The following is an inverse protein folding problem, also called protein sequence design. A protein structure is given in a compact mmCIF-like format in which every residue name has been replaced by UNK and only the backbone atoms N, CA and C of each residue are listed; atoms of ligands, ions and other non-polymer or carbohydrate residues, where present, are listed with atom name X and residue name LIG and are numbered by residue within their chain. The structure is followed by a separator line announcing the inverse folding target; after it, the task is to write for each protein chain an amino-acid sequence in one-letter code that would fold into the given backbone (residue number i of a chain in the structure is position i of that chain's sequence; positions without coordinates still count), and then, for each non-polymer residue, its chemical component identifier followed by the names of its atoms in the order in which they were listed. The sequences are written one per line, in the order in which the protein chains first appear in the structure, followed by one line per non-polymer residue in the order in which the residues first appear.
data_IF_519863332769
#
_entry.id   IF_519863332769
#
_cell.length_a   1.000
_cell.length_b   1.000
_cell.length_c   1.000
_cell.angle_alpha   90.00
_cell.angle_beta   90.00
_cell.angle_gamma   90.00
#
_symmetry.space_group_name_H-M   'P 1'
#
loop_
_entity.id
_entity.type
_entity.pdbx_description
1 polymer ?
#
# COMPACT_ATOMS: atom_id res chain seq x y z
N UNK A 1 32.38 -6.26 28.29
CA UNK A 1 31.28 -6.85 27.42
C UNK A 1 30.51 -6.75 27.20
N UNK A 2 30.13 -6.29 25.29
CA UNK A 2 29.38 -5.45 24.75
C UNK A 2 28.02 -6.62 24.25
N UNK A 3 27.04 -6.54 24.85
CA UNK A 3 26.11 -6.94 23.85
C UNK A 3 25.35 -7.00 22.91
N UNK A 4 25.85 -7.83 21.87
CA UNK A 4 25.23 -7.57 20.38
C UNK A 4 23.67 -7.78 20.57
N UNK A 5 22.94 -7.96 19.60
CA UNK A 5 21.80 -8.11 18.85
C UNK A 5 22.18 -9.22 18.14
N UNK A 6 21.33 -10.07 17.48
CA UNK A 6 21.69 -10.88 16.30
C UNK A 6 21.70 -10.63 15.19
N UNK A 7 21.08 -9.29 15.13
CA UNK A 7 21.84 -8.97 13.82
C UNK A 7 22.36 -7.96 13.89
N UNK A 8 23.75 -8.01 14.53
CA UNK A 8 24.38 -7.21 14.68
C UNK A 8 24.60 -5.89 13.85
N UNK A 9 25.68 -5.76 13.47
CA UNK A 9 26.00 -4.23 11.94
C UNK A 9 25.07 -4.46 10.83
N UNK A 10 24.73 -3.24 10.13
CA UNK A 10 24.12 -2.94 8.75
C UNK A 10 22.87 -4.21 8.77
N UNK A 11 21.71 -4.45 9.98
CA UNK A 11 20.83 -5.07 9.95
C UNK A 11 20.78 -6.43 9.90
N UNK A 12 21.74 -7.11 9.86
CA UNK A 12 22.47 -7.91 9.53
C UNK A 12 22.41 -8.23 7.62
N UNK A 13 22.11 -7.05 6.63
CA UNK A 13 22.20 -7.14 5.59
C UNK A 13 20.56 -7.28 5.25
N UNK A 14 19.50 -6.83 6.26
CA UNK A 14 18.08 -6.82 5.83
C UNK A 14 17.57 -5.88 5.24
N UNK A 15 17.03 -5.74 3.86
CA UNK A 15 16.55 -4.50 2.88
C UNK A 15 15.54 -3.88 4.37
N UNK A 16 14.85 -4.59 4.99
CA UNK A 16 13.65 -3.68 5.78
C UNK A 16 13.75 -4.08 7.38
N UNK A 17 13.33 -5.55 7.73
CA UNK A 17 13.26 -5.99 8.95
C UNK A 17 14.38 -7.39 9.44
N UNK A 18 14.91 -7.37 10.55
CA UNK A 18 15.65 -8.08 10.98
C UNK A 18 15.31 -8.41 11.90
N UNK A 19 14.94 -10.08 12.51
CA UNK A 19 14.37 -10.20 13.62
C UNK A 19 15.24 -11.60 13.86
N UNK A 20 15.17 -11.52 15.07
CA UNK A 20 15.59 -12.94 16.19
C UNK A 20 15.22 -14.09 15.80
N UNK A 21 15.90 -15.20 15.38
CA UNK A 21 15.27 -16.22 15.08
C UNK A 21 16.12 -17.49 16.02
N UNK A 22 15.28 -19.10 16.36
CA UNK A 22 16.60 -19.90 16.73
C UNK A 22 17.67 -19.97 16.68
N UNK A 23 17.69 -19.88 15.03
CA UNK A 23 18.78 -19.91 14.31
C UNK A 23 20.06 -18.76 14.66
N UNK A 24 19.49 -17.83 15.14
CA UNK A 24 20.23 -16.40 15.06
C UNK A 24 19.53 -14.97 14.32
N UNK A 25 19.39 -14.40 13.37
CA UNK A 25 18.55 -14.17 13.03
C UNK A 25 17.93 -14.09 11.51
N UNK A 26 16.48 -13.76 11.02
CA UNK A 26 16.09 -13.90 9.58
C UNK A 26 15.26 -12.40 9.56
N UNK A 27 15.41 -12.30 8.23
CA UNK A 27 15.07 -11.09 7.28
C UNK A 27 13.55 -11.56 7.21
N UNK A 28 12.77 -10.09 7.12
CA UNK A 28 11.36 -10.19 6.82
C UNK A 28 11.06 -9.02 6.50
N UNK A 29 9.96 -8.86 5.24
CA UNK A 29 9.31 -8.15 4.82
C UNK A 29 8.14 -7.67 5.08
N UNK A 30 7.77 -5.74 5.27
CA UNK A 30 6.35 -5.54 5.53
C UNK A 30 5.28 -6.29 5.03
N UNK A 31 4.17 -6.18 5.42
CA UNK A 31 3.12 -7.08 5.40
C UNK A 31 2.56 -6.68 4.26
N UNK A 32 2.54 -8.25 3.50
CA UNK A 32 1.39 -8.44 2.21
C UNK A 32 3.03 -8.38 1.39
N UNK A 33 4.05 -8.00 1.41
CA UNK A 33 5.58 -8.31 0.89
C UNK A 33 6.11 -9.65 0.88
N UNK A 34 7.06 -10.12 -0.67
CA UNK A 34 7.83 -11.08 -0.19
C UNK A 34 9.13 -11.18 0.01
N UNK A 35 10.01 -11.72 0.37
CA UNK A 35 11.28 -11.65 0.51
C UNK A 35 11.56 -12.06 -0.79
N UNK A 36 12.69 -11.63 -1.57
CA UNK A 36 13.52 -12.39 -2.55
C UNK A 36 14.33 -13.95 -2.42
N UNK A 37 14.46 -14.19 -3.48
CA UNK A 37 15.11 -15.52 -3.59
C UNK A 37 16.98 -15.56 -2.33
N UNK A 38 17.18 -14.67 -2.35
CA UNK A 38 18.63 -13.88 -1.53
C UNK A 38 18.00 -13.83 -0.40
N UNK A 39 17.11 -14.19 0.24
CA UNK A 39 16.95 -14.31 1.92
C UNK A 39 17.38 -13.00 2.75
N UNK A 40 16.96 -11.24 1.93
CA UNK A 40 17.45 -10.48 2.98
C UNK A 40 16.64 -9.51 2.16
N UNK A 41 16.49 -9.32 0.88
CA UNK A 41 15.88 -8.15 -0.43
C UNK A 41 14.65 -8.58 -0.18
N UNK A 42 13.60 -7.41 0.43
CA UNK A 42 12.15 -7.45 -0.48
C UNK A 42 11.51 -6.89 -2.04
N UNK A 43 10.77 -7.50 -1.73
CA UNK A 43 9.91 -6.81 -3.16
C UNK A 43 9.46 -5.30 -2.51
N UNK A 44 9.58 -4.44 -3.51
CA UNK A 44 8.92 -3.16 -2.71
C UNK A 44 7.35 -3.17 -3.30
N UNK A 45 6.72 -4.24 -3.44
CA UNK A 45 5.07 -4.07 -3.60
C UNK A 45 4.96 -5.46 -4.01
N UNK A 46 3.82 -5.83 -3.54
CA UNK A 46 3.21 -7.51 -3.85
C UNK A 46 2.86 -7.21 -5.89
N UNK A 47 3.16 -8.43 -6.20
CA UNK A 47 2.64 -8.56 -7.48
C UNK A 47 1.37 -8.89 -8.08
N UNK A 48 0.48 -9.60 -7.08
CA UNK A 48 -1.01 -9.13 -7.05
C UNK A 48 -1.63 -9.32 -5.83
N UNK A 49 -2.62 -7.85 -6.03
CA UNK A 49 -2.75 -7.19 -5.04
C UNK A 49 -4.70 -6.74 -5.11
N UNK A 50 -5.14 -6.73 -4.40
CA UNK A 50 -6.87 -5.97 -4.08
C UNK A 50 -6.66 -4.66 -3.63
N UNK A 51 -7.14 -3.78 -4.43
CA UNK A 51 -7.11 -2.61 -4.25
C UNK A 51 -8.36 -1.52 -4.00
N UNK A 52 -8.96 -1.23 -2.63
CA UNK A 52 -10.20 -0.52 -2.49
C UNK A 52 -10.20 0.51 -1.23
N UNK A 53 -11.16 1.58 -1.34
CA UNK A 53 -11.36 2.93 -0.68
C UNK A 53 -11.67 2.43 0.54
N UNK A 54 -11.52 2.81 1.60
CA UNK A 54 -11.41 2.77 2.78
C UNK A 54 -12.60 3.91 3.39
N UNK A 55 -13.29 4.89 2.75
CA UNK A 55 -13.67 6.41 3.24
C UNK A 55 -12.80 7.16 3.10
N UNK A 56 -11.68 7.38 4.86
CA UNK A 56 -10.62 8.30 4.52
C UNK A 56 -9.80 7.90 3.86
N UNK A 57 -9.17 6.82 3.53
CA UNK A 57 -7.92 6.47 3.08
C UNK A 57 -8.76 5.13 1.57
N UNK A 58 -7.02 5.07 0.83
CA UNK A 58 -7.00 3.83 -0.03
C UNK A 58 -6.32 2.65 0.89
N UNK A 59 -7.16 1.68 0.56
CA UNK A 59 -6.29 0.33 1.39
C UNK A 59 -5.74 -0.88 0.32
N UNK A 60 -4.91 -1.58 0.18
CA UNK A 60 -4.32 -2.80 -0.21
C UNK A 60 -4.19 -4.39 0.47
N UNK A 61 -4.70 -5.21 -0.01
CA UNK A 61 -4.67 -6.71 0.53
C UNK A 61 -3.92 -7.16 -0.55
N UNK A 62 -2.68 -7.76 0.00
CA UNK A 62 -1.79 -9.10 -1.04
C UNK A 62 -2.82 -10.20 -1.30
N UNK A 63 -2.03 -10.99 -2.50
CA UNK A 63 -2.64 -11.97 -2.58
C UNK A 63 -1.63 -12.71 -3.27
N UNK A 64 -0.56 -12.36 -2.66
CA UNK A 64 0.99 -13.23 -2.89
C UNK A 64 1.17 -13.88 -1.56
N UNK A 65 0.43 -13.01 -0.05
CA UNK A 65 0.86 -14.04 1.10
C UNK A 65 -0.46 -14.58 1.77
N UNK A 66 -0.33 -15.40 2.48
CA UNK A 66 -1.71 -16.39 2.95
C UNK A 66 -2.19 -15.85 3.93
N UNK A 67 -2.16 -14.59 4.67
CA UNK A 67 -2.37 -13.77 5.79
C UNK A 67 -3.76 -13.01 5.33
N UNK A 68 -3.73 -12.46 4.04
CA UNK A 68 -4.68 -11.43 3.39
C UNK A 68 -5.23 -10.18 4.17
N UNK A 69 -3.99 -9.71 4.68
CA UNK A 69 -4.39 -8.48 5.96
C UNK A 69 -4.46 -7.53 4.79
N UNK A 70 -5.06 -6.05 5.55
CA UNK A 70 -5.22 -4.81 4.73
C UNK A 70 -4.22 -4.05 4.75
N UNK A 71 -3.70 -3.29 4.31
CA UNK A 71 -2.40 -2.46 4.66
C UNK A 71 -2.95 -0.87 3.99
N UNK A 72 -3.14 -0.16 4.80
CA UNK A 72 -3.48 1.92 4.49
C UNK A 72 -2.73 1.72 3.66
N UNK A 73 -2.57 2.34 2.17
CA UNK A 73 -2.15 3.37 1.81
C UNK A 73 -2.09 4.86 2.53
N UNK A 74 -0.65 5.12 2.49
CA UNK A 74 -0.43 6.60 3.15
C UNK A 74 -0.65 7.90 2.09
N UNK A 75 -1.83 7.93 1.43
CA UNK A 75 -2.18 9.03 0.81
C UNK A 75 -3.39 10.13 1.48
N UNK A 76 -1.96 11.04 0.97
CA UNK A 76 -2.82 12.09 1.63
C UNK A 76 -4.63 13.00 1.92
N UNK A 77 -5.04 13.70 2.55
CA UNK A 77 -5.99 14.39 1.73
C UNK A 77 -7.51 14.14 1.23
N UNK A 78 -7.21 12.73 1.87
CA UNK A 78 -8.86 11.64 1.25
C UNK A 78 -9.63 11.91 2.34
N UNK A 79 -10.75 12.48 2.16
CA UNK A 79 -11.93 12.67 3.00
C UNK A 79 -13.08 11.86 2.96
N UNK A 80 -13.58 11.05 1.80
CA UNK A 80 -14.46 10.61 1.08
C UNK A 80 -14.39 9.99 -0.06
N UNK A 81 -13.52 9.19 0.28
CA UNK A 81 -13.25 8.34 -1.02
C UNK A 81 -14.36 7.11 -1.40
N UNK A 82 -14.71 6.58 -2.43
CA UNK A 82 -16.05 6.03 -2.47
C UNK A 82 -15.95 4.96 -3.86
N UNK A 83 -15.06 5.21 -4.71
CA UNK A 83 -14.41 4.29 -5.70
C UNK A 83 -13.44 4.49 -6.16
N UNK A 84 -12.73 3.44 -6.66
CA UNK A 84 -11.19 3.29 -6.67
C UNK A 84 -10.80 2.42 -8.11
N UNK A 85 -10.37 2.96 -9.19
CA UNK A 85 -9.82 2.16 -10.89
C UNK A 85 -8.23 2.03 -10.48
N UNK A 86 -7.38 1.10 -11.07
CA UNK A 86 -5.85 1.04 -11.42
C UNK A 86 -5.20 1.24 -12.95
N UNK A 87 -4.75 2.14 -13.19
CA UNK A 87 -3.64 1.89 -14.48
C UNK A 87 -2.94 1.17 -15.04
N UNK A 88 -2.41 -0.17 -14.37
CA UNK A 88 -1.14 -1.24 -14.37
C UNK A 88 -0.16 -0.92 -15.06
N UNK A 89 -0.10 -0.11 -16.36
CA UNK A 89 1.26 0.43 -17.24
C UNK A 89 1.71 1.22 -16.57
N UNK A 90 1.33 2.57 -16.02
CA UNK A 90 1.55 3.64 -15.75
C UNK A 90 2.06 3.59 -13.94
N UNK A 91 1.04 2.81 -12.92
CA UNK A 91 1.18 2.69 -11.52
C UNK A 91 0.71 3.37 -11.01
N UNK A 92 -0.58 3.98 -11.76
CA UNK A 92 -1.77 5.16 -11.35
C UNK A 92 -2.92 4.54 -10.49
N UNK A 93 -3.68 5.25 -9.73
CA UNK A 93 -4.62 4.86 -8.69
C UNK A 93 -5.27 6.17 -9.07
N UNK A 94 -6.56 5.74 -9.42
CA UNK A 94 -7.35 6.66 -9.71
C UNK A 94 -8.85 6.55 -8.85
N UNK A 95 -9.38 8.11 -8.10
CA UNK A 95 -10.50 7.45 -6.83
C UNK A 95 -11.28 8.79 -6.56
N UNK A 96 -12.40 8.88 -6.58
CA UNK A 96 -13.38 9.45 -6.28
C UNK A 96 -13.65 9.84 -5.28
N UNK A 97 -13.11 11.36 -4.70
CA UNK A 97 -13.22 11.67 -3.18
C UNK A 97 -14.76 12.63 -3.15
N UNK A 98 -15.57 12.06 -3.07
CA UNK A 98 -17.03 13.03 -2.85
C UNK A 98 -17.17 14.19 -1.88
N UNK A 99 -16.74 14.15 -1.03
CA UNK A 99 -16.54 15.57 -0.02
C UNK A 99 -15.85 16.69 -0.80
N UNK A 100 -15.02 16.31 -1.69
CA UNK A 100 -14.44 17.66 -2.66
C UNK A 100 -14.90 17.53 -4.09
N UNK A 101 -15.51 16.64 -4.56
CA UNK A 101 -16.39 16.04 -5.49
C UNK A 101 -15.16 16.58 -6.46
N UNK A 102 -14.02 15.70 -6.28
CA UNK A 102 -12.76 15.58 -7.65
C UNK A 102 -12.75 13.82 -8.02
N UNK A 103 -12.02 13.06 -8.74
CA UNK A 103 -12.14 12.00 -9.55
C UNK A 103 -10.00 12.68 -9.47
N UNK A 104 -9.77 12.25 -8.79
CA UNK A 104 -7.73 12.17 -8.21
C UNK A 104 -7.11 11.39 -8.90
N UNK A 105 -5.53 11.39 -8.76
CA UNK A 105 -4.92 10.30 -9.37
C UNK A 105 -3.69 10.38 -8.49
N UNK A 106 -3.52 9.46 -7.70
CA UNK A 106 -1.66 9.37 -6.94
C UNK A 106 -1.00 8.24 -8.12
N UNK A 107 0.27 8.53 -7.84
CA UNK A 107 1.38 7.30 -8.38
C UNK A 107 1.28 6.23 -7.15
N UNK A 108 1.46 4.56 -7.72
CA UNK A 108 1.31 3.70 -6.53
C UNK A 108 2.87 3.48 -5.53
N UNK A 109 4.03 4.18 -6.67
CA UNK A 109 5.15 3.91 -6.10
C UNK A 109 5.80 5.38 -4.97
N UNK A 110 4.97 6.04 -5.09
CA UNK A 110 5.30 7.34 -4.19
C UNK A 110 4.32 8.07 -3.41
N UNK A 111 2.68 7.56 -3.78
CA UNK A 111 1.55 7.85 -2.55
C UNK A 111 1.79 9.02 -2.28
N UNK A 112 2.90 10.19 -2.43
CA UNK A 112 2.02 11.61 -1.50
C UNK A 112 1.54 12.41 -2.28
N UNK A 113 1.84 12.53 -3.67
CA UNK A 113 1.27 13.42 -4.45
C UNK A 113 -0.05 13.06 -4.87
N UNK A 114 -1.41 13.22 -4.66
CA UNK A 114 -2.47 13.01 -5.15
C UNK A 114 -2.75 14.05 -5.79
N UNK A 115 -3.06 14.00 -7.19
CA UNK A 115 -3.52 15.28 -8.14
C UNK A 115 -5.04 15.35 -8.38
N UNK A 116 -5.83 16.55 -8.39
CA UNK A 116 -7.20 16.43 -9.27
C UNK A 116 -6.98 16.61 -11.08
N UNK A 117 -7.77 15.45 -11.48
CA UNK A 117 -7.83 14.88 -12.77
C UNK A 117 -8.88 15.71 -13.14
N UNK A 118 -10.42 15.74 -12.71
CA UNK A 118 -11.65 16.29 -12.87
C UNK A 118 -11.85 16.54 -11.58
N UNK A 119 -12.32 18.34 -11.86
CA UNK A 119 -12.87 18.78 -10.46
C UNK A 119 -13.97 19.74 -10.67
N UNK A 120 -14.71 19.17 -11.96
CA UNK A 120 -16.04 19.87 -12.62
C UNK A 120 -17.18 18.93 -13.67
N UNK A 121 -18.06 19.47 -12.65
CA UNK A 121 -19.28 18.33 -13.69
C UNK A 121 -19.68 16.87 -13.30
N UNK A 122 -18.98 16.36 -12.26
CA UNK A 122 -19.11 15.20 -11.82
C UNK A 122 -20.43 14.97 -11.00
N UNK A 123 -21.47 14.02 -11.94
CA UNK A 123 -22.29 13.42 -11.36
C UNK A 123 -22.08 12.47 -10.43
N UNK A 124 -21.51 12.31 -8.97
CA UNK A 124 -21.54 11.24 -8.10
C UNK A 124 -22.63 11.03 -7.88
N UNK A 125 -22.52 9.44 -7.91
CA UNK A 125 -24.03 8.51 -7.74
C UNK A 125 -24.37 8.80 -6.05
N UNK A 126 -24.49 9.69 -5.89
CA UNK A 126 -24.93 9.91 -4.01
C UNK A 126 -26.41 9.48 -4.26
N UNK A 127 -27.09 8.11 -3.51
CA UNK A 127 -27.67 8.11 -2.94
C UNK A 127 -28.84 7.66 -4.03
N UNK A 128 -27.99 6.69 -5.26
CA UNK A 128 -29.49 5.42 -5.66
C UNK A 128 -30.12 4.64 -4.70
N UNK A 129 -30.61 4.65 -4.00
CA UNK A 129 -31.73 3.49 -3.22
C UNK A 129 -32.27 2.91 -4.83
N UNK A 130 -31.66 2.05 -4.59
CA UNK A 130 -32.49 0.86 -5.41
C UNK A 130 -33.98 0.27 -5.10
N UNK A 131 -34.85 0.58 -5.91
CA UNK A 131 -36.03 0.10 -5.82
C UNK A 131 -36.53 -0.75 -5.32
#
# INVERSE_FOLDING_TARGET
QYCRNACGDNNGGCSHLCLRSPEGYSCACPTGTLLQADGKTCYFQPNVYLLFAAKTSLTRVSLDTHDYWDVTLPVPGIQNAVSVDFHWNKSLIFFVDVAINTIRSVNMHNLSHPVDIISANITTPVNSKTI
#
